data_IF_183603021166
#
_entry.id   IF_183603021166
#
_cell.length_a   1.000
_cell.length_b   1.000
_cell.length_c   1.000
_cell.angle_alpha   90.00
_cell.angle_beta   90.00
_cell.angle_gamma   90.00
#
_symmetry.space_group_name_H-M   'P 1'
#
loop_
_entity.id
_entity.type
_entity.pdbx_description
1 polymer ?
#
# COMPACT_ATOMS: atom_id res chain seq x y z
N UNK A 1 41.13 -23.30 -13.57
CA UNK A 1 40.19 -22.34 -14.77
C UNK A 1 39.07 -23.01 -15.20
N UNK A 2 38.93 -23.92 -15.39
CA UNK A 2 37.92 -24.62 -16.38
C UNK A 2 36.25 -25.11 -15.56
N UNK A 3 36.65 -25.30 -14.05
CA UNK A 3 35.86 -25.31 -13.05
C UNK A 3 35.37 -23.73 -12.35
N UNK A 4 35.86 -23.03 -12.47
CA UNK A 4 35.45 -21.37 -12.11
C UNK A 4 34.32 -20.97 -12.98
N UNK A 5 34.97 -21.05 -14.58
CA UNK A 5 33.92 -20.52 -15.34
C UNK A 5 32.51 -21.53 -15.62
N UNK A 6 32.41 -22.44 -14.95
CA UNK A 6 31.15 -23.24 -15.28
C UNK A 6 30.37 -23.11 -13.91
N UNK A 7 31.07 -22.85 -12.72
CA UNK A 7 30.43 -22.18 -11.59
C UNK A 7 29.48 -20.30 -11.88
N UNK A 8 30.55 -19.89 -12.49
CA UNK A 8 29.85 -18.21 -12.70
C UNK A 8 28.86 -18.62 -14.05
N UNK A 9 28.83 -19.54 -15.17
CA UNK A 9 27.88 -19.71 -16.09
C UNK A 9 26.59 -20.52 -15.15
N UNK A 10 26.79 -21.19 -14.59
CA UNK A 10 25.60 -21.48 -13.43
C UNK A 10 24.62 -20.73 -12.58
N UNK A 11 25.28 -19.71 -12.31
CA UNK A 11 24.72 -18.50 -11.42
C UNK A 11 24.12 -17.61 -12.55
N UNK A 12 24.17 -17.11 -13.63
CA UNK A 12 23.73 -16.44 -14.50
C UNK A 12 22.79 -17.19 -15.07
N UNK A 13 23.15 -18.31 -15.86
CA UNK A 13 21.20 -19.36 -15.73
C UNK A 13 20.62 -19.26 -15.19
N UNK A 14 20.71 -19.76 -13.56
CA UNK A 14 20.07 -19.85 -12.51
C UNK A 14 19.08 -18.17 -12.09
N UNK A 15 19.49 -16.89 -12.27
CA UNK A 15 19.16 -15.62 -12.64
C UNK A 15 18.24 -15.45 -13.36
N UNK A 16 18.57 -15.82 -14.71
CA UNK A 16 18.04 -16.05 -16.04
C UNK A 16 16.50 -16.72 -15.97
N UNK A 17 16.61 -17.57 -15.36
CA UNK A 17 15.47 -19.01 -15.28
C UNK A 17 14.28 -18.39 -14.04
N UNK A 18 15.09 -17.45 -13.27
CA UNK A 18 14.00 -17.19 -12.15
C UNK A 18 13.47 -15.89 -12.32
N UNK A 19 14.06 -15.02 -12.60
CA UNK A 19 13.32 -13.78 -14.03
C UNK A 19 12.05 -13.90 -14.81
N UNK A 20 12.34 -15.04 -15.08
CA UNK A 20 11.16 -15.58 -16.37
C UNK A 20 10.17 -16.07 -15.97
N UNK A 21 9.91 -16.85 -14.62
CA UNK A 21 9.18 -16.92 -13.83
C UNK A 21 8.28 -15.73 -13.10
N UNK A 22 8.84 -15.23 -12.79
CA UNK A 22 7.94 -14.14 -11.86
C UNK A 22 7.50 -12.74 -12.43
N UNK A 23 6.36 -12.63 -12.05
CA UNK A 23 4.94 -11.59 -12.21
C UNK A 23 4.87 -10.85 -11.08
N UNK A 24 4.12 -9.80 -11.23
CA UNK A 24 3.50 -8.40 -9.81
C UNK A 24 2.04 -8.97 -9.83
N UNK A 25 1.73 -8.67 -8.92
CA UNK A 25 0.47 -8.25 -8.45
C UNK A 25 0.26 -6.99 -7.41
N UNK A 26 -0.60 -6.26 -8.69
CA UNK A 26 -1.06 -4.92 -7.69
C UNK A 26 -2.44 -5.37 -6.94
N UNK A 27 -2.46 -4.66 -5.51
CA UNK A 27 -3.75 -4.35 -5.16
C UNK A 27 -4.08 -2.52 -4.58
N UNK A 28 -5.34 -2.50 -4.96
CA UNK A 28 -6.07 -0.97 -5.45
C UNK A 28 -7.00 -0.92 -4.60
N UNK A 29 -7.51 0.50 -4.41
CA UNK A 29 -9.17 0.39 -4.55
C UNK A 29 -9.34 1.49 -5.27
N UNK A 30 -10.69 2.25 -5.66
CA UNK A 30 -11.37 2.88 -5.99
C UNK A 30 -12.01 3.76 -5.20
N UNK A 31 -12.12 5.03 -5.04
CA UNK A 31 -13.36 5.59 -4.29
C UNK A 31 -15.49 5.14 -4.69
N UNK A 32 -15.57 4.65 -5.60
CA UNK A 32 -16.53 4.60 -6.36
C UNK A 32 -17.61 2.96 -5.75
N UNK A 33 -16.53 2.12 -5.10
CA UNK A 33 -17.02 1.49 -3.78
C UNK A 33 -16.75 0.97 -2.81
N UNK A 34 -15.08 2.00 -2.73
CA UNK A 34 -14.75 1.63 -1.24
C UNK A 34 -14.18 -0.04 -1.21
N UNK A 35 -13.99 -0.85 -2.10
CA UNK A 35 -13.54 -1.89 -1.89
C UNK A 35 -12.00 -2.59 -2.76
N UNK A 36 -11.83 -3.84 -2.20
CA UNK A 36 -10.25 -3.94 -3.18
C UNK A 36 -10.21 -4.93 -4.15
N UNK A 37 -9.39 -3.90 -4.84
CA UNK A 37 -9.53 -4.07 -6.71
C UNK A 37 -7.91 -4.98 -6.57
N UNK A 38 -7.58 -5.61 -7.82
CA UNK A 38 -6.63 -6.25 -8.03
C UNK A 38 -5.92 -6.58 -9.86
N UNK A 39 -5.09 -5.97 -9.60
CA UNK A 39 -4.20 -5.98 -10.84
C UNK A 39 -3.15 -6.84 -11.08
N UNK A 40 -2.94 -8.02 -12.18
CA UNK A 40 -1.78 -8.31 -12.35
C UNK A 40 -0.75 -8.08 -13.65
N UNK A 41 0.19 -8.25 -13.42
CA UNK A 41 1.41 -7.36 -14.83
C UNK A 41 2.72 -9.24 -14.33
N UNK A 42 2.73 -9.74 -15.90
CA UNK A 42 3.19 -10.65 -16.63
C UNK A 42 5.09 -9.76 -16.54
N UNK A 43 5.27 -8.62 -16.88
CA UNK A 43 6.09 -7.67 -17.18
C UNK A 43 6.64 -6.54 -16.39
N UNK A 44 5.86 -6.19 -15.35
CA UNK A 44 5.62 -5.19 -14.42
C UNK A 44 5.74 -3.50 -15.09
N UNK A 45 4.95 -3.85 -16.48
CA UNK A 45 4.90 -2.36 -17.22
C UNK A 45 3.26 -2.24 -17.37
N UNK A 46 2.78 -3.55 -17.74
CA UNK A 46 1.20 -3.81 -17.99
C UNK A 46 0.39 -3.97 -17.16
N UNK A 47 -0.46 -4.11 -16.55
CA UNK A 47 -1.36 -4.60 -15.58
C UNK A 47 -2.63 -4.50 -15.88
N UNK A 48 -3.34 -5.58 -15.79
CA UNK A 48 -4.54 -6.30 -16.07
C UNK A 48 -5.49 -6.67 -15.19
N UNK A 49 -6.89 -5.72 -14.43
CA UNK A 49 -7.01 -5.96 -13.14
C UNK A 49 -8.09 -7.17 -13.41
N UNK A 50 -7.96 -8.26 -12.18
CA UNK A 50 -9.04 -9.03 -12.03
C UNK A 50 -10.42 -8.67 -12.23
N UNK A 51 -11.25 -10.01 -12.20
CA UNK A 51 -12.43 -9.23 -12.22
C UNK A 51 -13.38 -8.50 -12.84
N UNK A 52 -12.44 -8.39 -14.36
CA UNK A 52 -13.25 -6.94 -14.61
C UNK A 52 -13.14 -5.85 -14.03
N UNK A 53 -12.21 -5.71 -13.24
CA UNK A 53 -12.25 -4.55 -12.56
C UNK A 53 -13.57 -4.02 -11.04
N UNK A 54 -14.58 -5.37 -11.27
CA UNK A 54 -14.88 -5.16 -9.99
C UNK A 54 -14.11 -5.80 -8.79
N UNK A 55 -14.32 -4.85 -7.83
CA UNK A 55 -13.96 -5.73 -6.30
C UNK A 55 -13.42 -7.39 -6.41
N UNK A 56 -12.79 -7.73 -5.62
CA UNK A 56 -12.01 -8.89 -5.41
C UNK A 56 -12.80 -8.91 -3.98
N UNK A 57 -13.03 -8.19 -3.47
CA UNK A 57 -13.58 -8.39 -1.79
C UNK A 57 -14.06 -7.10 -1.61
N UNK A 58 -14.95 -7.07 -0.80
CA UNK A 58 -16.46 -6.47 -0.68
C UNK A 58 -15.56 -4.99 0.02
N UNK A 59 -15.72 -3.83 0.53
CA UNK A 59 -15.14 -3.29 1.71
C UNK A 59 -16.65 -3.01 2.58
N UNK A 60 -17.76 -3.29 2.39
CA UNK A 60 -18.68 -3.62 3.18
C UNK A 60 -19.02 -4.70 4.00
N UNK A 61 -17.86 -5.99 3.51
CA UNK A 61 -18.47 -7.57 4.28
C UNK A 61 -17.30 -7.62 5.08
N UNK A 62 -15.90 -6.69 5.25
CA UNK A 62 -14.61 -6.57 6.25
C UNK A 62 -14.75 -5.52 7.15
N UNK A 63 -14.87 -4.63 6.81
CA UNK A 63 -14.65 -3.03 7.56
C UNK A 63 -16.22 -2.83 8.08
N UNK A 64 -15.86 -1.64 9.72
CA UNK A 64 -17.07 -1.72 10.68
C UNK A 64 -17.38 -0.22 9.83
N UNK A 65 -16.81 0.50 8.93
CA UNK A 65 -16.89 1.45 8.42
C UNK A 65 -17.86 1.34 7.19
N UNK A 66 -17.89 -0.13 6.64
CA UNK A 66 -18.42 -0.43 5.53
C UNK A 66 -17.97 -0.43 4.41
N UNK A 67 -16.52 0.24 4.47
CA UNK A 67 -15.69 0.56 2.97
C UNK A 67 -14.21 0.38 3.55
N UNK A 68 -13.06 0.03 2.50
CA UNK A 68 -11.53 0.19 2.84
C UNK A 68 -11.57 1.17 2.09
N UNK A 69 -9.95 1.48 2.39
CA UNK A 69 -8.65 2.22 1.78
C UNK A 69 -7.78 1.71 1.62
N UNK A 70 -6.88 2.19 0.70
CA UNK A 70 -5.40 2.40 1.15
C UNK A 70 -4.57 0.85 1.31
N UNK A 71 -4.96 -0.26 0.56
CA UNK A 71 -4.18 -1.61 0.50
C UNK A 71 -3.09 -1.71 0.53
N UNK A 72 -2.20 -2.20 1.29
CA UNK A 72 -0.72 -2.85 1.07
C UNK A 72 -1.01 -4.47 1.03
N UNK A 73 -0.35 -4.60 0.17
CA UNK A 73 0.18 -6.41 0.20
C UNK A 73 1.43 -6.26 0.53
N UNK A 74 1.46 -7.35 1.49
CA UNK A 74 3.15 -8.07 1.51
C UNK A 74 2.91 -10.04 1.58
N UNK A 75 3.94 -10.25 1.32
CA UNK A 75 3.94 -11.75 1.39
C UNK A 75 4.98 -12.44 2.90
N UNK A 76 4.83 -13.17 3.52
CA UNK A 76 6.00 -13.25 4.78
C UNK A 76 6.59 -14.59 4.27
N UNK A 77 7.68 -15.04 5.13
CA UNK A 77 8.48 -16.13 4.87
C UNK A 77 7.68 -17.29 5.10
N UNK A 78 6.57 -17.68 6.00
CA UNK A 78 6.22 -18.64 5.78
C UNK A 78 5.32 -18.95 4.34
N UNK A 79 5.30 -17.65 3.44
CA UNK A 79 4.19 -17.76 2.37
C UNK A 79 3.13 -17.43 2.46
N UNK A 80 2.38 -16.86 3.54
CA UNK A 80 1.08 -16.44 3.58
C UNK A 80 1.32 -14.98 3.23
N UNK A 81 0.06 -14.48 2.39
CA UNK A 81 -0.01 -13.01 2.18
C UNK A 81 -0.88 -12.25 3.06
N UNK A 82 -0.23 -11.19 2.99
CA UNK A 82 -1.07 -10.40 4.10
C UNK A 82 -1.33 -8.90 3.40
N UNK A 83 -3.06 -8.41 3.80
CA UNK A 83 -3.17 -7.12 2.88
C UNK A 83 -3.37 -6.44 4.40
N UNK A 84 -2.75 -5.17 4.61
CA UNK A 84 -3.26 -4.39 5.66
C UNK A 84 -4.25 -3.29 4.71
N UNK A 85 -5.54 -2.63 5.40
CA UNK A 85 -6.36 -1.64 5.28
C UNK A 85 -6.90 -0.31 6.04
N UNK A 86 -7.08 0.39 5.45
CA UNK A 86 -7.67 1.37 6.42
C UNK A 86 -9.20 0.96 6.13
N UNK A 87 -10.10 0.76 7.71
CA UNK A 87 -11.20 0.64 7.92
C UNK A 87 -11.81 2.09 7.76
N UNK A 88 -12.10 2.89 6.26
CA UNK A 88 -13.45 3.93 6.32
C UNK A 88 -13.52 3.88 4.57
N UNK A 89 -14.63 4.35 5.27
CA UNK A 89 -15.83 4.63 3.93
C UNK A 89 -16.25 6.25 4.47
N UNK A 90 -15.37 7.15 3.26
CA UNK A 90 -15.31 9.08 3.20
C UNK A 90 -17.06 9.24 3.08
N UNK A 91 -17.40 8.80 1.84
CA UNK A 91 -19.08 8.94 1.49
C UNK A 91 -20.18 8.53 2.17
N UNK A 92 -19.49 6.78 3.00
CA UNK A 92 -20.56 6.31 3.80
C UNK A 92 -22.44 6.76 4.02
N UNK A 93 -21.99 8.35 5.18
CA UNK A 93 -23.17 8.65 5.12
C UNK A 93 -23.77 9.62 3.93
N UNK A 94 -23.41 10.15 2.92
CA UNK A 94 -23.73 10.83 1.44
C UNK A 94 -24.57 9.37 0.90
N UNK A 95 -24.04 8.41 0.89
CA UNK A 95 -24.78 6.61 0.16
C UNK A 95 -25.44 6.54 1.10
N UNK A 96 -25.94 6.51 2.23
CA UNK A 96 -26.63 6.27 3.42
C UNK A 96 -26.22 5.01 3.47
N UNK A 97 -24.97 4.50 3.90
CA UNK A 97 -24.31 3.44 3.98
C UNK A 97 -24.11 3.12 5.10
N UNK A 98 -23.77 4.41 5.78
CA UNK A 98 -23.27 4.62 7.40
C UNK A 98 -24.11 5.04 8.39
N UNK A 99 -24.68 4.06 9.45
CA UNK A 99 -25.12 5.05 10.69
C UNK A 99 -24.69 6.06 11.26
N UNK A 100 -25.38 6.94 11.71
CA UNK A 100 -24.85 8.29 12.87
C UNK A 100 -23.94 7.71 13.81
N UNK A 101 -24.60 6.65 14.45
CA UNK A 101 -23.59 6.21 15.77
C UNK A 101 -22.42 5.93 15.58
N UNK A 102 -21.66 5.67 14.48
CA UNK A 102 -20.56 5.11 13.86
C UNK A 102 -19.42 6.70 13.50
N UNK A 103 -20.00 7.55 13.44
CA UNK A 103 -19.93 9.24 13.19
C UNK A 103 -19.35 9.62 14.49
N UNK A 104 -17.92 9.95 14.41
CA UNK A 104 -17.60 10.84 16.03
C UNK A 104 -17.51 12.64 15.10
N UNK A 105 -17.81 13.08 16.04
CA UNK A 105 -17.03 14.66 15.60
C UNK A 105 -16.19 15.23 14.88
N UNK A 106 -16.21 15.53 14.22
CA UNK A 106 -15.01 15.71 13.01
C UNK A 106 -14.45 16.97 13.52
N UNK A 107 -14.73 17.88 14.42
CA UNK A 107 -13.94 18.92 15.07
C UNK A 107 -13.36 18.57 16.41
N UNK A 108 -13.56 17.09 17.00
CA UNK A 108 -12.55 16.50 17.88
C UNK A 108 -11.79 15.75 17.10
N UNK A 109 -12.05 14.91 16.04
CA UNK A 109 -11.41 13.80 15.99
C UNK A 109 -10.91 14.19 14.11
N UNK A 110 -11.28 15.00 13.76
CA UNK A 110 -10.71 15.65 12.25
C UNK A 110 -11.50 14.63 11.22
N UNK A 111 -11.29 15.13 9.88
CA UNK A 111 -12.06 14.85 9.03
C UNK A 111 -11.08 13.08 8.77
N UNK A 112 -12.23 12.04 7.75
CA UNK A 112 -11.72 10.91 7.71
C UNK A 112 -11.60 9.97 8.94
N UNK A 113 -12.20 10.45 10.02
CA UNK A 113 -11.84 9.48 11.12
C UNK A 113 -12.04 8.27 11.47
N UNK A 114 -11.08 7.52 11.76
CA UNK A 114 -11.71 6.18 11.97
C UNK A 114 -10.83 5.78 13.31
N UNK A 115 -10.77 4.07 13.72
CA UNK A 115 -10.80 3.69 14.81
C UNK A 115 -10.05 2.47 14.73
N UNK A 116 -10.12 1.65 13.00
CA UNK A 116 -9.67 0.37 12.82
C UNK A 116 -9.05 0.02 11.64
N UNK A 117 -7.86 -0.90 11.87
CA UNK A 117 -7.30 -1.18 10.32
C UNK A 117 -7.58 -2.58 10.54
N UNK A 118 -7.73 -2.85 9.19
CA UNK A 118 -8.06 -4.76 8.83
C UNK A 118 -7.09 -4.91 8.25
N UNK A 119 -6.75 -6.49 8.63
CA UNK A 119 -5.83 -7.49 8.10
C UNK A 119 -6.56 -8.55 6.95
N UNK A 120 -6.06 -8.93 6.04
CA UNK A 120 -6.68 -9.76 5.51
C UNK A 120 -5.57 -11.00 5.17
N UNK A 121 -5.99 -11.99 5.31
CA UNK A 121 -4.89 -13.05 5.15
C UNK A 121 -5.21 -14.05 4.08
N UNK A 122 -4.13 -14.89 3.13
CA UNK A 122 -4.61 -15.68 2.31
C UNK A 122 -3.07 -16.77 2.21
N UNK A 123 -3.51 -17.90 1.81
CA UNK A 123 -2.32 -18.54 0.98
C UNK A 123 -1.84 -18.76 -0.21
N UNK A 124 -3.34 -18.21 -0.90
CA UNK A 124 -3.42 -18.87 -1.98
C UNK A 124 -3.82 -17.14 -3.13
N UNK A 125 -4.29 -16.17 -2.72
CA UNK A 125 -4.50 -14.90 -3.10
C UNK A 125 -6.02 -14.91 -3.75
N UNK A 126 -7.20 -15.72 -3.32
CA UNK A 126 -8.08 -16.14 -3.52
C UNK A 126 -9.26 -16.32 -2.32
N UNK A 127 -8.75 -17.01 -1.47
CA UNK A 127 -9.34 -17.60 -0.56
C UNK A 127 -8.98 -16.44 0.86
N UNK A 128 -9.60 -15.61 1.62
CA UNK A 128 -9.14 -14.55 2.64
C UNK A 128 -10.00 -14.75 3.62
N UNK A 129 -9.45 -14.81 5.10
CA UNK A 129 -9.54 -14.71 6.35
C UNK A 129 -9.42 -13.21 6.48
N UNK A 130 -10.46 -12.42 7.47
CA UNK A 130 -9.88 -11.03 8.26
C UNK A 130 -9.98 -11.06 9.24
N UNK A 131 -9.44 -9.63 9.78
CA UNK A 131 -9.30 -9.42 11.27
C UNK A 131 -9.38 -8.26 11.31
N UNK A 132 -10.16 -7.52 12.76
CA UNK A 132 -10.35 -5.78 12.30
C UNK A 132 -9.10 -5.44 13.75
N UNK A 133 -7.99 -4.61 13.67
CA UNK A 133 -7.50 -4.12 14.55
C UNK A 133 -7.92 -2.92 15.41
N UNK A 134 -7.94 -2.90 16.42
CA UNK A 134 -8.68 -1.75 17.31
C UNK A 134 -7.74 -0.83 17.96
N UNK A 135 -7.48 0.10 16.69
CA UNK A 135 -6.45 0.88 17.77
C UNK A 135 -6.68 1.66 18.77
N UNK A 136 -8.05 2.05 18.97
CA UNK A 136 -8.38 2.80 20.00
C UNK A 136 -8.54 1.71 21.22
N UNK A 137 -8.49 0.38 20.96
CA UNK A 137 -8.75 -0.43 22.30
C UNK A 137 -7.69 -0.41 23.43
N UNK A 138 -6.54 -0.04 22.51
CA UNK A 138 -4.89 -0.12 23.29
C UNK A 138 -4.79 0.82 24.37
N UNK A 139 -4.71 0.52 25.74
CA UNK A 139 -4.63 1.29 26.95
C UNK A 139 -3.30 2.83 26.48
N UNK A 140 -3.84 4.22 26.49
CA UNK A 140 -3.41 5.03 26.08
C UNK A 140 -3.77 5.73 24.80
N UNK A 141 -4.49 4.68 23.63
CA UNK A 141 -5.02 5.52 22.21
C UNK A 141 -6.70 5.32 22.17
N UNK A 142 -7.25 5.44 23.54
CA UNK A 142 -8.98 5.34 23.23
C UNK A 142 -8.96 6.62 22.41
N UNK A 143 -8.18 8.14 22.37
CA UNK A 143 -8.63 9.25 22.02
C UNK A 143 -8.00 9.54 20.51
N UNK A 144 -7.37 8.34 19.98
CA UNK A 144 -6.75 8.37 18.42
C UNK A 144 -8.10 9.47 17.60
N UNK A 145 -7.58 9.92 16.62
CA UNK A 145 -8.17 10.46 15.34
C UNK A 145 -8.76 10.22 14.33
N UNK A 146 -7.87 9.36 13.88
CA UNK A 146 -7.69 7.81 12.84
C UNK A 146 -6.35 7.07 12.95
N UNK A 147 -6.61 6.13 12.20
CA UNK A 147 -5.39 5.02 12.09
C UNK A 147 -5.82 4.80 10.25
N UNK A 148 -4.76 5.17 9.57
CA UNK A 148 -4.96 5.29 8.11
C UNK A 148 -3.31 4.70 7.42
N UNK A 149 -4.04 4.10 5.67
CA UNK A 149 -2.52 3.82 5.25
C UNK A 149 -1.85 2.94 5.80
N UNK A 150 -2.04 1.77 6.52
CA UNK A 150 -1.24 0.71 7.03
C UNK A 150 -0.13 0.06 5.97
N UNK A 151 0.89 -0.23 6.27
CA UNK A 151 1.68 -0.75 5.06
C UNK A 151 2.37 -1.77 6.56
N UNK A 152 3.35 -2.46 5.91
CA UNK A 152 3.88 -4.12 6.90
C UNK A 152 5.09 -4.07 6.15
N UNK A 153 6.38 -4.38 7.08
CA UNK A 153 7.81 -5.02 6.36
C UNK A 153 7.76 -6.09 7.21
N UNK A 154 8.47 -6.74 6.83
CA UNK A 154 9.16 -8.40 7.79
C UNK A 154 10.53 -7.59 8.25
N UNK A 155 9.93 -7.63 9.86
CA UNK A 155 11.44 -7.27 10.39
C UNK A 155 12.85 -8.59 10.72
N UNK A 156 13.64 -9.06 10.00
CA UNK A 156 14.62 -10.02 10.33
C UNK A 156 14.97 -10.10 11.18
N UNK A 157 15.39 -9.13 12.42
CA UNK A 157 15.77 -9.18 13.74
C UNK A 157 14.88 -9.73 14.81
N UNK A 158 13.63 -9.02 14.42
CA UNK A 158 12.81 -9.61 15.68
C UNK A 158 12.26 -10.94 15.08
N UNK A 159 12.06 -11.64 13.68
CA UNK A 159 11.23 -12.43 12.85
C UNK A 159 9.58 -12.07 13.23
N UNK A 160 9.37 -11.20 13.14
CA UNK A 160 8.00 -10.16 13.03
C UNK A 160 7.55 -9.34 12.04
N UNK A 161 6.04 -9.76 11.57
CA UNK A 161 5.46 -8.39 10.77
C UNK A 161 5.53 -7.05 11.67
N UNK A 162 6.42 -5.97 11.21
CA UNK A 162 5.89 -4.69 11.62
C UNK A 162 4.70 -3.95 10.54
N UNK A 163 4.07 -3.23 11.59
CA UNK A 163 2.81 -2.50 10.78
C UNK A 163 3.04 -1.57 11.46
N UNK A 164 2.80 -0.37 10.37
CA UNK A 164 3.01 1.11 10.35
C UNK A 164 2.11 1.63 9.36
N UNK A 165 1.63 2.65 10.38
CA UNK A 165 0.53 3.29 9.47
C UNK A 165 0.48 4.99 10.37
N UNK A 166 -0.34 5.84 9.51
CA UNK A 166 -0.42 6.94 10.16
C UNK A 166 -1.67 7.41 10.93
N UNK A 167 -1.51 7.89 12.06
CA UNK A 167 -2.34 8.11 13.40
C UNK A 167 -1.81 9.62 13.95
N UNK A 168 -2.93 9.79 14.25
CA UNK A 168 -3.28 11.34 15.15
C UNK A 168 -3.96 11.29 16.53
N UNK A 169 -3.70 11.86 17.52
CA UNK A 169 -4.51 11.90 18.74
C UNK A 169 -5.43 12.99 18.29
N UNK A 170 -6.92 12.61 18.94
CA UNK A 170 -7.73 13.75 18.61
C UNK A 170 -7.68 14.10 17.21
N UNK A 171 -7.67 15.52 16.84
CA UNK A 171 -7.34 16.54 15.38
C UNK A 171 -6.09 17.15 15.94
N UNK A 172 -4.81 16.35 16.10
CA UNK A 172 -3.53 16.90 16.20
C UNK A 172 -3.03 16.30 14.76
N UNK A 173 -1.90 16.89 14.41
CA UNK A 173 -0.96 16.47 13.11
C UNK A 173 -1.16 15.21 13.12
N UNK A 174 -1.16 14.64 12.11
CA UNK A 174 -0.86 13.33 11.50
C UNK A 174 0.15 13.16 11.55
N UNK A 175 0.84 11.83 11.83
CA UNK A 175 1.95 11.32 11.92
C UNK A 175 2.28 9.66 11.93
N UNK A 176 3.19 8.86 11.25
CA UNK A 176 3.42 7.81 11.28
C UNK A 176 4.22 6.94 12.29
N UNK A 177 3.25 5.61 13.15
CA UNK A 177 3.43 5.11 13.56
C UNK A 177 3.80 3.83 13.50
N UNK A 178 4.65 3.09 14.26
CA UNK A 178 4.45 1.19 14.15
C UNK A 178 4.55 0.86 15.35
N UNK A 179 4.02 -0.64 14.76
CA UNK A 179 4.00 -1.48 15.92
C UNK A 179 4.26 -2.72 15.37
N UNK A 180 4.30 -3.88 16.48
CA UNK A 180 4.53 -5.38 15.57
C UNK A 180 2.79 -5.73 16.01
N UNK A 181 2.74 -6.55 14.47
CA UNK A 181 1.65 -7.47 15.23
C UNK A 181 2.25 -8.93 16.12
N UNK A 182 0.97 -9.85 16.14
CA UNK A 182 0.98 -11.22 17.07
C UNK A 182 1.38 -12.07 15.50
N UNK A 183 1.65 -13.02 16.19
CA UNK A 183 2.33 -14.54 14.69
C UNK A 183 1.16 -14.46 13.86
N UNK A 184 0.01 -14.47 14.72
CA UNK A 184 -1.39 -15.08 13.72
C UNK A 184 -1.77 -13.71 13.02
N UNK A 185 -0.93 -12.19 13.21
CA UNK A 185 -1.29 -11.24 12.49
C UNK A 185 -2.79 -11.41 12.89
N UNK A 186 -3.59 -11.43 13.95
CA UNK A 186 -4.94 -11.08 14.29
C UNK A 186 -4.91 -9.70 15.01
N UNK A 187 -4.37 -9.01 15.66
CA UNK A 187 -3.39 -8.08 17.10
C UNK A 187 -2.44 -7.55 17.34
N UNK A 188 -2.17 -6.59 18.02
CA UNK A 188 -1.02 -6.14 17.86
C UNK A 188 -0.33 -6.89 19.31
N UNK A 189 1.51 -6.72 18.99
CA UNK A 189 1.98 -8.02 19.88
C UNK A 189 2.89 -6.30 20.76
N UNK A 190 2.58 -5.42 20.29
CA UNK A 190 2.96 -4.22 21.05
C UNK A 190 2.72 -2.91 20.57
N UNK A 191 2.50 -1.91 21.52
CA UNK A 191 2.06 -0.47 21.40
C UNK A 191 2.49 0.01 20.26
N UNK A 192 1.75 1.04 19.65
CA UNK A 192 1.95 2.09 18.15
C UNK A 192 3.29 2.78 19.26
N UNK A 193 4.38 3.16 18.29
CA UNK A 193 5.73 4.09 18.28
C UNK A 193 6.03 5.32 17.78
N UNK A 194 6.05 6.17 17.88
CA UNK A 194 6.51 6.92 16.67
C UNK A 194 7.75 6.45 16.01
N UNK A 195 7.62 7.02 14.63
CA UNK A 195 8.59 5.76 13.96
C UNK A 195 9.56 7.50 13.18
N UNK A 196 9.11 8.54 12.80
CA UNK A 196 9.86 9.24 12.76
C UNK A 196 9.30 10.81 13.29
N UNK A 197 9.75 11.88 13.09
CA UNK A 197 9.46 13.36 13.48
C UNK A 197 9.73 14.30 13.17
N UNK A 198 8.77 14.46 12.15
CA UNK A 198 8.89 15.41 10.57
C UNK A 198 9.47 16.89 11.55
N UNK A 199 10.24 17.73 10.97
CA UNK A 199 10.38 18.93 11.03
C UNK A 199 9.22 19.88 11.56
N UNK A 200 9.35 20.38 12.84
CA UNK A 200 8.86 21.27 13.16
C UNK A 200 7.14 20.95 13.57
N UNK A 201 7.22 19.74 14.06
CA UNK A 201 6.16 19.01 14.49
C UNK A 201 4.58 18.57 13.67
N UNK A 202 5.33 19.42 12.09
CA UNK A 202 4.17 18.86 11.09
C UNK A 202 3.70 17.84 10.27
N UNK A 203 2.18 17.36 10.02
CA UNK A 203 1.85 16.51 9.61
C UNK A 203 2.19 15.54 8.45
N UNK A 204 2.60 14.84 8.05
CA UNK A 204 2.87 14.09 7.40
C UNK A 204 2.19 12.61 7.66
N UNK A 205 1.92 11.38 6.27
CA UNK A 205 1.18 10.86 5.99
C UNK A 205 1.76 9.68 5.04
N UNK A 206 1.00 8.40 4.96
CA UNK A 206 1.26 7.34 3.71
C UNK A 206 2.52 7.10 3.90
N UNK A 207 3.08 6.11 4.62
CA UNK A 207 4.42 6.04 4.53
C UNK A 207 5.14 4.69 4.13
N UNK A 208 6.04 4.30 2.60
CA UNK A 208 6.49 2.90 2.06
C UNK A 208 7.74 2.83 2.96
N UNK A 209 8.42 1.68 3.76
CA UNK A 209 9.47 1.45 4.12
C UNK A 209 10.16 0.50 3.68
N UNK A 210 11.49 0.36 2.47
CA UNK A 210 12.07 -0.31 1.73
C UNK A 210 13.49 -0.46 1.95
N UNK A 211 13.87 -1.60 1.84
CA UNK A 211 15.34 -2.06 2.22
C UNK A 211 16.18 -1.66 0.49
N UNK A 212 16.52 -0.67 0.75
CA UNK A 212 17.78 -0.32 -0.56
C UNK A 212 18.70 -1.54 -0.75
N UNK A 213 19.78 -1.29 -2.20
CA UNK A 213 20.55 -2.19 -2.42
C UNK A 213 21.73 -1.92 -1.86
N UNK A 214 22.27 -1.09 -0.94
CA UNK A 214 23.43 -1.03 -0.01
C UNK A 214 22.63 -1.80 1.81
N UNK A 215 21.47 -2.05 1.72
CA UNK A 215 20.99 -2.19 3.23
C UNK A 215 20.71 -1.83 4.00
N UNK A 216 20.40 -0.18 3.44
CA UNK A 216 19.67 0.68 4.42
C UNK A 216 18.02 0.25 4.18
N UNK A 217 17.42 1.48 4.71
CA UNK A 217 16.44 1.40 4.77
C UNK A 217 15.69 2.96 4.50
N UNK A 218 14.87 2.95 3.62
CA UNK A 218 13.85 4.21 2.91
C UNK A 218 12.67 4.25 2.93
N UNK A 219 12.44 5.30 3.24
CA UNK A 219 10.61 5.03 3.81
C UNK A 219 10.62 6.66 3.09
N UNK A 220 9.72 6.41 2.04
CA UNK A 220 9.02 7.62 1.18
C UNK A 220 7.56 7.68 1.85
N UNK A 221 6.97 8.90 1.95
CA UNK A 221 5.82 9.53 2.87
C UNK A 221 5.86 10.89 2.21
N UNK A 222 4.56 10.94 2.23
CA UNK A 222 3.62 12.40 2.04
C UNK A 222 3.69 13.65 2.56
N UNK A 223 4.82 14.59 2.20
CA UNK A 223 5.16 15.68 3.30
C UNK A 223 4.19 16.89 2.90
N UNK A 224 3.92 18.12 3.06
CA UNK A 224 3.04 19.17 3.29
C UNK A 224 3.51 20.17 3.44
N UNK A 225 4.94 20.07 3.19
CA UNK A 225 6.09 21.49 3.32
C UNK A 225 5.46 22.54 2.28
N UNK A 226 5.40 22.34 1.11
CA UNK A 226 4.71 23.09 0.09
C UNK A 226 3.65 22.40 -0.71
N UNK A 227 2.40 21.71 -0.07
CA UNK A 227 1.25 21.19 -0.58
C UNK A 227 1.83 19.60 -0.41
N UNK A 228 1.30 18.74 -0.37
CA UNK A 228 1.38 17.16 -0.95
C UNK A 228 2.21 16.41 -1.83
N UNK A 229 3.06 16.25 -2.00
CA UNK A 229 4.52 15.46 -2.48
C UNK A 229 4.88 14.22 -1.90
N UNK A 230 6.06 13.30 -2.52
CA UNK A 230 6.81 12.40 -1.87
C UNK A 230 8.06 12.88 -1.90
N UNK A 231 8.07 12.79 -0.61
CA UNK A 231 9.87 12.74 0.09
C UNK A 231 10.34 11.34 0.70
N UNK A 232 11.88 11.50 0.73
CA UNK A 232 12.56 10.22 1.42
C UNK A 232 13.23 10.24 2.81
N UNK A 233 13.19 9.44 3.52
CA UNK A 233 13.92 9.92 4.69
C UNK A 233 14.65 8.29 4.76
N UNK A 234 15.29 7.88 5.49
CA UNK A 234 16.92 7.00 5.51
C UNK A 234 17.10 6.57 6.84
N UNK A 235 17.40 5.40 6.92
CA UNK A 235 17.78 4.40 7.89
C UNK A 235 18.69 3.49 8.12
N UNK A 236 19.22 3.34 9.10
CA UNK A 236 19.95 1.85 9.33
C UNK A 236 18.89 0.50 10.02
N UNK A 237 17.62 1.08 10.48
CA UNK A 237 16.90 -0.21 10.43
C UNK A 237 15.61 0.33 10.64
N UNK A 238 14.31 -0.10 10.16
CA UNK A 238 12.91 -0.83 9.52
C UNK A 238 12.43 0.75 10.70
N UNK A 239 12.84 0.65 11.85
CA UNK A 239 12.10 0.97 12.41
C UNK A 239 12.66 2.56 13.23
N UNK A 240 13.54 3.05 12.24
CA UNK A 240 14.62 4.10 12.62
C UNK A 240 15.52 4.05 13.08
N UNK A 241 16.39 5.47 13.85
CA UNK A 241 15.72 6.63 13.57
C UNK A 241 15.81 6.67 12.11
N UNK A 242 15.31 8.13 11.55
CA UNK A 242 15.07 7.93 10.03
C UNK A 242 15.79 9.34 10.31
N UNK A 243 16.56 9.78 9.22
CA UNK A 243 16.75 11.24 8.47
C UNK A 243 16.27 11.17 7.35
N UNK A 244 15.77 12.53 7.32
CA UNK A 244 14.89 13.44 6.44
C UNK A 244 15.54 14.00 5.54
N UNK A 245 15.13 14.09 3.81
CA UNK A 245 15.57 14.58 3.23
C UNK A 245 14.69 15.88 2.42
N UNK A 246 14.75 17.07 2.36
CA UNK A 246 13.88 18.11 2.06
C UNK A 246 13.55 18.42 0.43
N UNK A 247 13.98 17.19 -0.39
CA UNK A 247 13.66 17.11 -1.65
C UNK A 247 12.31 16.32 -1.73
N UNK A 248 11.55 16.91 -2.80
CA UNK A 248 10.44 15.94 -3.08
C UNK A 248 10.88 15.22 -4.19
N UNK A 249 10.75 14.03 -4.54
CA UNK A 249 11.26 13.07 -5.53
C UNK A 249 9.88 12.31 -6.58
N UNK A 250 8.90 12.50 -6.42
CA UNK A 250 7.52 12.75 -7.08
C UNK A 250 7.85 13.98 -8.34
N UNK A 251 7.15 13.81 -9.81
CA UNK A 251 7.20 14.05 -10.75
C UNK A 251 5.82 15.07 -10.90
N UNK A 252 5.37 15.85 -10.03
CA UNK A 252 4.20 16.39 -10.11
C UNK A 252 4.07 17.59 -9.60
N UNK A 253 3.35 18.79 -9.97
CA UNK A 253 2.93 20.34 -9.60
C UNK A 253 2.41 20.10 -8.27
N UNK A 254 2.27 18.86 -7.52
CA UNK A 254 1.66 18.63 -5.65
C UNK A 254 0.47 18.26 -6.51
N UNK A 255 -0.36 17.44 -4.69
CA UNK A 255 -1.53 16.78 -4.73
C UNK A 255 -1.48 15.14 -5.64
N UNK A 256 -0.29 14.94 -4.71
CA UNK A 256 -0.13 13.32 -4.60
C UNK A 256 0.29 12.55 -2.92
N UNK A 257 0.00 11.52 -3.37
CA UNK A 257 0.22 10.84 -1.74
C UNK A 257 0.35 8.99 -2.31
N UNK A 258 0.08 8.65 -0.99
CA UNK A 258 0.19 7.00 -1.26
C UNK A 258 1.60 6.55 -2.12
N UNK A 259 2.59 6.64 -1.46
CA UNK A 259 3.78 6.26 -2.54
C UNK A 259 4.09 5.11 -1.74
N UNK A 260 4.22 3.80 -3.27
CA UNK A 260 4.86 2.40 -2.62
C UNK A 260 5.76 2.13 -3.70
N UNK A 261 6.86 1.05 -3.05
CA UNK A 261 7.71 1.19 -4.20
C UNK A 261 8.50 -0.10 -3.88
N UNK A 262 8.25 -1.16 -5.05
CA UNK A 262 8.90 -2.60 -5.10
C UNK A 262 9.92 -2.68 -6.01
N UNK A 263 10.72 -3.64 -6.05
CA UNK A 263 12.10 -3.69 -6.79
C UNK A 263 11.73 -4.47 -8.19
N UNK A 264 12.22 -3.80 -9.25
CA UNK A 264 12.05 -4.81 -10.26
C UNK A 264 13.19 -6.19 -10.19
N UNK A 265 11.87 -7.43 -10.66
CA UNK A 265 12.46 -8.52 -10.44
C UNK A 265 14.09 -8.59 -11.42
N UNK A 266 15.11 -8.86 -10.64
CA UNK A 266 16.25 -9.22 -10.98
C UNK A 266 16.88 -8.14 -11.07
N UNK A 267 16.58 -6.94 -10.99
CA UNK A 267 17.31 -5.85 -10.97
C UNK A 267 17.88 -5.05 -9.95
N UNK A 268 18.54 -4.43 -10.10
CA UNK A 268 19.23 -3.25 -8.87
C UNK A 268 17.59 -1.40 -8.78
N UNK A 269 16.76 -1.63 -10.06
CA UNK A 269 15.76 -0.43 -9.75
C UNK A 269 14.62 -0.76 -9.16
N UNK A 270 14.32 0.09 -8.34
CA UNK A 270 13.16 0.25 -8.00
C UNK A 270 12.39 1.17 -8.30
N UNK A 271 11.43 0.80 -8.57
CA UNK A 271 9.37 1.80 -8.56
C UNK A 271 9.34 2.37 -7.97
N UNK A 272 9.25 3.71 -7.97
CA UNK A 272 7.91 4.23 -6.43
C UNK A 272 6.68 5.32 -7.43
N UNK A 273 5.59 4.16 -6.85
CA UNK A 273 4.17 4.44 -7.85
C UNK A 273 3.81 5.53 -6.63
N UNK A 274 2.84 6.53 -7.15
CA UNK A 274 1.71 7.21 -6.09
C UNK A 274 0.60 7.52 -6.94
N UNK A 275 -0.64 8.40 -6.07
CA UNK A 275 -1.66 8.36 -6.13
C UNK A 275 -1.62 10.13 -6.87
N UNK A 276 -1.83 10.00 -8.05
CA UNK A 276 -1.69 11.56 -8.36
C UNK A 276 -3.78 12.47 -7.75
N UNK A 277 -4.08 12.67 -7.17
CA UNK A 277 -5.45 12.86 -7.19
C UNK A 277 -5.37 14.74 -7.50
N UNK A 278 -4.49 15.60 -7.84
CA UNK A 278 -4.58 17.13 -8.20
C UNK A 278 -4.54 16.48 -9.87
N UNK A 279 -4.80 15.80 -10.32
CA UNK A 279 -4.92 15.46 -12.40
C UNK A 279 -6.61 15.29 -12.43
N UNK A 280 -6.95 15.20 -13.52
CA UNK A 280 -8.27 14.88 -13.82
C UNK A 280 -7.95 14.07 -14.86
N UNK A 281 -8.65 12.82 -15.48
CA UNK A 281 -9.20 11.94 -14.59
C UNK A 281 -7.85 11.71 -13.42
N UNK A 282 -7.96 11.18 -11.70
CA UNK A 282 -6.88 11.08 -10.84
C UNK A 282 -6.19 9.34 -11.31
N UNK A 283 -5.13 9.10 -11.32
CA UNK A 283 -4.18 8.24 -11.86
C UNK A 283 -3.00 8.26 -10.89
N UNK A 284 -2.52 6.89 -11.46
CA UNK A 284 -1.36 7.02 -10.83
C UNK A 284 -0.50 7.43 -11.46
N UNK A 285 1.23 7.88 -11.13
CA UNK A 285 2.00 8.72 -11.34
C UNK A 285 3.61 6.91 -11.02
N UNK A 286 4.62 7.47 -11.63
CA UNK A 286 5.51 6.40 -11.46
C UNK A 286 7.06 7.36 -11.97
N UNK A 287 7.85 6.62 -11.10
CA UNK A 287 9.20 7.08 -11.35
C UNK A 287 9.59 5.78 -11.13
N UNK A 288 11.62 5.89 -10.97
CA UNK A 288 12.15 4.48 -10.47
C UNK A 288 13.66 5.29 -10.68
N UNK A 289 14.18 4.64 -9.45
CA UNK A 289 15.50 4.89 -9.08
C UNK A 289 16.41 3.37 -8.68
N UNK A 290 17.41 3.67 -8.77
CA UNK A 290 18.67 2.40 -8.20
C UNK A 290 19.14 3.12 -6.60
N UNK A 291 19.07 3.90 -6.23
CA UNK A 291 19.63 4.57 -5.19
C UNK A 291 19.40 5.62 -4.17
N UNK A 292 17.83 5.66 -4.24
CA UNK A 292 16.90 6.55 -3.62
C UNK A 292 17.21 7.42 -3.61
N UNK A 293 18.16 8.52 -4.29
CA UNK A 293 18.69 9.60 -4.48
C UNK A 293 18.35 10.51 -6.26
N UNK A 294 18.57 9.90 -6.97
CA UNK A 294 18.53 9.88 -8.29
C UNK A 294 17.10 9.12 -8.58
N UNK A 295 15.96 9.78 -9.20
CA UNK A 295 14.85 9.46 -9.50
C UNK A 295 14.58 9.62 -11.28
N UNK A 296 13.90 8.79 -12.03
CA UNK A 296 13.84 8.83 -13.40
C UNK A 296 12.21 8.91 -13.52
N UNK A 297 12.39 10.33 -14.09
CA UNK A 297 9.98 9.85 -14.03
C UNK A 297 10.00 8.57 -15.72
N UNK A 298 8.49 8.24 -15.03
CA UNK A 298 8.18 7.07 -16.24
C UNK A 298 6.54 7.60 -16.47
N UNK A 299 5.95 8.59 -16.11
CA UNK A 299 4.85 9.42 -16.07
C UNK A 299 3.75 8.52 -15.61
N UNK A 300 2.18 8.81 -16.00
CA UNK A 300 1.19 8.19 -15.47
C UNK A 300 0.99 6.72 -16.51
N UNK A 301 0.05 5.91 -15.75
CA UNK A 301 -0.64 4.94 -16.46
C UNK A 301 -1.48 5.36 -17.98
N UNK A 302 -1.05 4.60 -18.99
CA UNK A 302 -1.26 5.01 -19.86
C UNK A 302 -0.76 6.37 -21.31
N UNK A 303 -0.11 6.76 -20.03
CA UNK A 303 0.96 8.39 -20.71
C UNK A 303 1.60 8.30 -20.77
N UNK A 304 2.53 7.39 -19.89
CA UNK A 304 3.82 6.72 -19.62
C UNK A 304 4.08 5.39 -20.51
N UNK A 305 5.33 5.09 -19.81
CA UNK A 305 5.64 3.74 -19.98
C UNK A 305 4.88 2.50 -19.34
N UNK A 306 4.45 2.57 -18.27
CA UNK A 306 3.20 1.91 -17.16
C UNK A 306 1.82 2.40 -18.44
N UNK A 307 1.53 0.77 -18.02
CA UNK A 307 -0.03 0.96 -18.89
C UNK A 307 -1.06 -0.04 -17.82
N UNK A 308 -2.62 0.64 -17.82
CA UNK A 308 -3.30 -0.16 -16.96
C UNK A 308 -4.04 -0.58 -18.36
N UNK A 309 -5.03 -1.83 -18.66
CA UNK A 309 -5.52 -2.43 -20.14
C UNK A 309 -6.74 -1.85 -19.82
N UNK A 310 -7.39 -2.56 -18.73
CA UNK A 310 -8.78 -2.52 -18.45
C UNK A 310 -9.64 -2.04 -16.92
N UNK A 311 -8.45 -0.94 -16.09
CA UNK A 311 -9.21 -0.07 -15.50
C UNK A 311 -8.51 1.60 -15.16
N UNK A 312 -9.23 2.24 -14.88
CA UNK A 312 -8.75 3.87 -14.36
C UNK A 312 -9.03 4.28 -13.26
N UNK A 313 -8.88 5.18 -13.20
CA UNK A 313 -8.78 6.30 -11.99
C UNK A 313 -8.57 4.88 -10.34
N UNK A 314 -7.36 4.05 -10.67
CA UNK A 314 -7.11 3.35 -8.87
C UNK A 314 -6.66 4.53 -7.88
N UNK A 315 -7.28 3.95 -6.92
CA UNK A 315 -6.40 5.00 -5.77
C UNK A 315 -5.52 4.26 -4.82
N UNK A 316 -4.61 4.62 -4.17
CA UNK A 316 -3.62 4.07 -3.28
C UNK A 316 -3.16 2.47 -3.58
N UNK A 317 -2.21 1.94 -4.14
CA UNK A 317 -2.25 0.86 -4.01
C UNK A 317 -0.43 0.55 -3.83
N UNK A 318 -0.47 -0.80 -3.49
CA UNK A 318 0.70 -1.61 -3.27
C UNK A 318 0.70 -2.54 -4.35
N UNK A 319 1.96 -3.35 -4.79
CA UNK A 319 2.49 -3.85 -5.21
C UNK A 319 3.83 -4.98 -4.79
N UNK A 320 3.09 -6.24 -4.94
CA UNK A 320 4.36 -7.41 -4.46
C UNK A 320 4.35 -8.40 -6.02
N UNK A 321 5.65 -9.33 -5.21
CA UNK A 321 5.61 -10.86 -6.60
C UNK A 321 5.06 -11.62 -6.16
N UNK A 322 4.53 -12.01 -7.12
CA UNK A 322 4.25 -13.50 -7.70
C UNK A 322 4.77 -14.23 -8.36
N UNK A 323 4.48 -15.58 -8.33
CA UNK A 323 4.84 -16.35 -10.20
C UNK A 323 3.63 -15.92 -10.90
N UNK A 324 4.12 -16.62 -12.49
CA UNK A 324 3.95 -15.92 -13.11
C UNK A 324 2.46 -17.19 -13.54
N UNK A 325 2.86 -18.13 -13.00
CA UNK A 325 1.88 -19.35 -12.67
C UNK A 325 0.94 -18.95 -11.80
N UNK A 326 1.01 -18.28 -10.68
CA UNK A 326 -0.12 -17.68 -9.87
C UNK A 326 -0.77 -16.55 -10.77
N UNK A 327 -0.14 -15.58 -11.47
CA UNK A 327 -0.94 -14.89 -11.77
C UNK A 327 -1.71 -15.38 -12.73
N UNK A 328 -1.63 -16.28 -14.01
CA UNK A 328 -1.96 -16.98 -14.89
C UNK A 328 -3.31 -18.11 -14.10
N UNK A 329 -3.25 -18.36 -12.85
CA UNK A 329 -4.17 -19.00 -12.05
C UNK A 329 -5.06 -17.86 -11.74
N UNK A 330 -5.40 -16.68 -11.34
CA UNK A 330 -5.94 -15.81 -11.08
C UNK A 330 -7.14 -14.84 -11.95
N UNK A 331 -6.11 -14.61 -12.93
CA UNK A 331 -6.64 -14.37 -14.18
C UNK A 331 -7.85 -16.00 -14.72
N UNK A 332 -7.73 -16.65 -14.59
CA UNK A 332 -8.23 -18.03 -15.04
C UNK A 332 -9.50 -18.00 -13.92
N UNK A 333 -9.38 -18.08 -12.92
CA UNK A 333 -10.10 -17.71 -11.73
C UNK A 333 -10.95 -16.50 -11.99
N UNK A 334 -10.93 -15.66 -11.87
CA UNK A 334 -11.95 -14.23 -11.95
C UNK A 334 -12.48 -14.51 -13.37
N UNK A 335 -12.48 -15.22 -14.46
CA UNK A 335 -12.52 -15.27 -15.58
C UNK A 335 -14.17 -16.82 -15.84
N UNK A 336 -14.14 -17.53 -15.01
CA UNK A 336 -14.44 -18.44 -14.34
C UNK A 336 -15.31 -18.06 -13.21
N UNK A 337 -15.59 -17.16 -12.37
CA UNK A 337 -15.91 -16.85 -11.21
C UNK A 337 -16.17 -15.77 -10.56
N UNK A 338 -16.50 -14.70 -12.52
CA UNK A 338 -16.90 -13.01 -11.52
C UNK A 338 -17.65 -13.13 -10.98
N UNK A 339 -17.53 -11.89 -9.77
CA UNK A 339 -18.20 -11.51 -8.89
C UNK A 339 -18.50 -9.82 -8.74
N UNK A 340 -19.69 -9.69 -9.52
CA UNK A 340 -19.78 -8.40 -9.78
C UNK A 340 -20.66 -7.73 -8.69
N UNK A 341 -20.56 -8.23 -7.50
CA UNK A 341 -21.87 -7.98 -6.70
C UNK A 341 -21.66 -6.59 -5.23
N UNK A 342 -20.45 -6.06 -5.63
CA UNK A 342 -20.01 -4.86 -5.27
C UNK A 342 -20.44 -3.84 -5.54
N UNK A 343 -21.53 -3.07 -4.85
CA UNK A 343 -22.19 -2.05 -4.84
C UNK A 343 -21.06 -0.66 -5.29
N UNK A 344 -21.53 -0.08 -6.37
CA UNK A 344 -21.11 1.37 -6.84
C UNK A 344 -22.23 2.45 -6.01
N UNK A 345 -20.93 3.46 -5.56
CA UNK A 345 -21.61 4.29 -4.46
C UNK A 345 -21.87 5.42 -5.60
N UNK A 346 -23.29 5.62 -5.71
CA UNK A 346 -24.07 6.38 -6.93
C UNK A 346 -23.33 8.06 -6.60
N UNK A 347 -22.93 8.51 -5.06
CA UNK A 347 -22.54 9.68 -4.99
C UNK A 347 -21.27 10.42 -6.03
N UNK A 348 -20.78 9.11 -6.79
CA UNK A 348 -19.86 10.21 -7.68
C UNK A 348 -20.38 10.18 -9.02
N UNK A 349 -21.62 9.68 -9.45
CA UNK A 349 -22.31 9.54 -10.49
C UNK A 349 -22.80 11.17 -11.03
N UNK A 350 -22.87 12.16 -9.75
CA UNK A 350 -22.92 13.25 -10.05
C UNK A 350 -22.23 14.67 -9.82
N UNK A 351 -20.92 14.54 -10.18
CA UNK A 351 -20.25 15.12 -9.86
C UNK A 351 -19.18 15.03 -11.30
#
# INVERSE_FOLDING_TARGET
MKRILLAVACLWATFSVAAKNNAYLMVYFTDEDHSLHMAVSLDGYSFTALNDNYAVICGDSIAEQRGIRDPYIMRKPDGTYLIALTDLHVFAREAGVRKEEWERPGDKYGWGNNKNLVILQSKDLIHWSHSLLRVNELKGYENIGCAWAPEMIWDEERQAVMIYFTMRFGNEANKVYYAYLTDDCKGFASEPKLIFEYPGGKSYIDSDITKGNDGRYYMAYVAYSQGAGIKIAEADSPKGPYTYRDEYVDFEKRACEAPNVWRRYGTDTFVLMYDCYGIVPPNFGFCETEDFKTFRNLGHFNEGVMKSTNFDKPKHGAVTYITKKKAKQLLKYWQKHPDHSAKITEVLKKK
#
